data_IF_682666739744
#
_entry.id   IF_682666739744
#
_cell.length_a   1.000
_cell.length_b   1.000
_cell.length_c   1.000
_cell.angle_alpha   90.00
_cell.angle_beta   90.00
_cell.angle_gamma   90.00
#
_symmetry.space_group_name_H-M   'P 1'
#
loop_
_entity.id
_entity.type
_entity.pdbx_description
1 polymer ?
#
# COMPACT_ATOMS: atom_id res chain seq x y z
N UNK A 1 77.35 35.20 -39.97
CA UNK A 1 77.50 33.95 -40.49
C UNK A 1 77.57 32.99 -38.98
N UNK A 2 76.58 32.95 -39.35
CA UNK A 2 75.27 31.72 -38.30
C UNK A 2 75.52 31.36 -36.76
N UNK A 3 75.16 31.51 -36.15
CA UNK A 3 73.46 31.15 -35.96
C UNK A 3 73.58 29.84 -34.52
N UNK A 4 72.31 30.17 -33.43
CA UNK A 4 71.74 29.02 -33.05
C UNK A 4 72.99 28.22 -31.89
N UNK A 5 72.95 28.58 -30.67
CA UNK A 5 73.34 27.64 -29.66
C UNK A 5 73.23 28.14 -28.15
N UNK A 6 73.17 28.82 -28.41
CA UNK A 6 73.02 29.97 -27.10
C UNK A 6 71.57 29.82 -25.64
N UNK A 7 70.52 29.28 -26.59
CA UNK A 7 68.96 29.75 -26.34
C UNK A 7 68.54 27.92 -26.21
N UNK A 8 68.74 27.28 -25.54
CA UNK A 8 69.05 25.99 -24.90
C UNK A 8 68.41 25.37 -23.69
N UNK A 9 68.24 26.10 -22.81
CA UNK A 9 68.11 25.77 -21.22
C UNK A 9 67.23 26.71 -20.52
N UNK A 10 65.92 26.99 -20.92
CA UNK A 10 64.61 27.43 -20.67
C UNK A 10 63.53 27.22 -21.15
N UNK A 11 63.11 25.69 -21.26
CA UNK A 11 62.04 25.20 -22.21
C UNK A 11 61.80 24.26 -21.74
N UNK A 12 62.05 23.50 -20.59
CA UNK A 12 61.45 22.21 -19.62
C UNK A 12 61.04 22.13 -18.71
N UNK A 13 59.27 23.16 -18.50
CA UNK A 13 58.47 23.19 -17.66
C UNK A 13 56.79 23.33 -18.19
N UNK A 14 57.14 22.85 -19.69
CA UNK A 14 55.31 22.98 -19.96
C UNK A 14 55.63 22.22 -21.45
N UNK A 15 55.64 21.17 -20.54
CA UNK A 15 54.87 19.64 -21.42
C UNK A 15 54.63 18.38 -20.75
N UNK A 16 53.72 18.60 -19.57
CA UNK A 16 53.08 17.99 -18.96
C UNK A 16 51.67 18.09 -18.53
N UNK A 17 50.90 18.58 -19.75
CA UNK A 17 49.74 18.21 -19.91
C UNK A 17 49.43 16.64 -19.84
N UNK A 18 49.16 16.44 -17.89
CA UNK A 18 48.58 14.94 -17.98
C UNK A 18 46.96 14.97 -19.00
N UNK A 19 47.11 14.34 -19.78
CA UNK A 19 45.92 13.76 -20.32
C UNK A 19 44.86 12.86 -19.66
N UNK A 20 44.67 13.71 -18.51
CA UNK A 20 43.41 12.79 -18.02
C UNK A 20 42.34 12.59 -18.55
N UNK A 21 42.42 11.12 -18.64
CA UNK A 21 41.30 10.77 -19.70
C UNK A 21 39.89 11.09 -19.22
N UNK A 22 39.62 11.91 -20.17
CA UNK A 22 37.94 12.57 -19.78
C UNK A 22 37.27 11.39 -19.83
N UNK A 23 36.77 10.51 -18.46
CA UNK A 23 36.27 9.74 -18.89
C UNK A 23 34.80 10.05 -19.35
N UNK A 24 34.45 9.98 -20.61
CA UNK A 24 33.71 9.61 -21.19
C UNK A 24 32.46 9.06 -20.45
N UNK A 25 31.47 9.90 -20.13
CA UNK A 25 30.46 9.53 -18.77
C UNK A 25 29.72 8.99 -19.99
N UNK A 26 29.68 7.18 -19.40
CA UNK A 26 28.72 6.50 -20.96
C UNK A 26 27.48 6.49 -20.13
N UNK A 27 26.47 6.79 -20.30
CA UNK A 27 25.10 6.43 -20.55
C UNK A 27 24.70 5.39 -19.82
N UNK A 28 24.00 5.84 -18.51
CA UNK A 28 23.69 4.53 -17.94
C UNK A 28 23.18 3.49 -18.67
N UNK A 29 23.37 1.93 -19.20
CA UNK A 29 22.99 0.92 -20.00
C UNK A 29 21.34 0.89 -19.72
N UNK A 30 20.66 1.01 -20.56
CA UNK A 30 19.26 0.67 -20.55
C UNK A 30 19.16 -0.90 -20.21
N UNK A 31 18.46 -1.33 -19.10
CA UNK A 31 18.37 -2.84 -18.63
C UNK A 31 17.61 -3.63 -18.98
N UNK A 32 17.25 -4.68 -18.94
CA UNK A 32 15.62 -5.52 -18.57
C UNK A 32 15.65 -5.91 -17.00
N UNK A 33 14.52 -5.74 -16.49
CA UNK A 33 14.40 -5.63 -15.28
C UNK A 33 14.74 -6.82 -14.97
N UNK A 34 15.44 -7.43 -13.64
CA UNK A 34 15.94 -8.90 -13.38
C UNK A 34 14.54 -9.67 -12.74
N UNK A 35 14.45 -10.64 -13.51
CA UNK A 35 13.21 -11.87 -13.31
C UNK A 35 14.18 -12.87 -12.10
N UNK A 36 13.20 -12.63 -10.95
CA UNK A 36 13.94 -13.93 -9.98
C UNK A 36 12.74 -14.74 -9.43
N UNK A 37 13.33 -16.14 -9.22
CA UNK A 37 12.21 -17.19 -8.25
C UNK A 37 11.47 -16.63 -7.68
N UNK A 38 9.76 -17.03 -7.05
CA UNK A 38 9.36 -16.54 -5.31
C UNK A 38 10.53 -17.17 -4.59
N UNK A 39 10.86 -18.35 -4.69
CA UNK A 39 11.52 -18.87 -3.50
C UNK A 39 12.86 -17.92 -3.46
N UNK A 40 13.48 -17.14 -4.44
CA UNK A 40 14.78 -16.14 -4.17
C UNK A 40 13.86 -14.52 -3.33
N UNK A 41 12.75 -14.57 -3.90
CA UNK A 41 12.03 -13.45 -3.49
C UNK A 41 11.82 -13.62 -1.90
N UNK A 42 11.04 -14.74 -2.13
CA UNK A 42 9.57 -15.17 -0.30
C UNK A 42 10.51 -16.10 0.39
N UNK A 43 10.98 -16.78 -0.02
CA UNK A 43 12.00 -18.01 0.74
C UNK A 43 10.98 -18.96 1.11
N UNK A 44 10.76 -19.45 2.25
CA UNK A 44 9.68 -20.13 2.66
C UNK A 44 8.21 -19.77 2.09
N UNK A 45 8.18 -18.82 2.24
CA UNK A 45 6.58 -18.29 2.23
C UNK A 45 6.46 -18.02 0.88
N UNK A 46 7.19 -18.51 -0.25
CA UNK A 46 6.96 -18.38 -1.73
C UNK A 46 5.55 -19.47 -1.73
N UNK A 47 5.17 -20.64 -0.60
CA UNK A 47 4.38 -21.64 -0.45
C UNK A 47 3.69 -21.60 0.78
N UNK A 48 2.01 -21.39 0.73
CA UNK A 48 1.59 -22.15 1.74
C UNK A 48 0.31 -23.19 2.13
N UNK A 49 -0.42 -23.18 2.85
CA UNK A 49 -1.45 -24.64 2.88
C UNK A 49 -2.27 -24.68 1.71
N UNK A 50 -2.56 -23.25 1.14
CA UNK A 50 -3.74 -23.09 0.36
C UNK A 50 -3.28 -22.62 -1.35
N UNK A 51 -2.04 -21.93 -1.07
CA UNK A 51 -1.32 -21.18 -2.37
C UNK A 51 -0.13 -22.10 -2.56
N UNK A 52 0.33 -20.86 -4.09
CA UNK A 52 1.81 -20.91 -4.44
C UNK A 52 2.03 -19.86 -5.18
N UNK A 53 3.24 -19.16 -4.89
CA UNK A 53 3.89 -17.93 -6.39
C UNK A 53 4.30 -18.65 -6.95
N UNK A 54 3.83 -18.50 -8.06
CA UNK A 54 4.84 -19.08 -9.42
C UNK A 54 6.05 -18.46 -9.79
N UNK A 55 6.83 -19.12 -10.59
CA UNK A 55 8.07 -18.94 -10.89
C UNK A 55 7.98 -18.41 -12.58
N UNK A 56 8.60 -17.25 -13.23
CA UNK A 56 9.31 -16.39 -12.30
C UNK A 56 8.27 -14.91 -11.74
N UNK A 57 8.86 -14.61 -11.19
CA UNK A 57 8.65 -13.07 -10.22
C UNK A 57 9.48 -12.15 -11.30
N UNK A 58 8.66 -11.73 -12.53
CA UNK A 58 9.24 -10.32 -13.17
C UNK A 58 8.99 -8.98 -12.11
N UNK A 59 9.98 -8.25 -12.57
CA UNK A 59 9.43 -6.58 -12.91
C UNK A 59 9.49 -5.68 -13.88
N UNK A 60 7.97 -4.69 -13.72
CA UNK A 60 8.22 -3.55 -14.73
C UNK A 60 9.05 -2.95 -14.79
N UNK A 61 9.46 -2.60 -14.02
CA UNK A 61 11.18 -1.82 -13.76
C UNK A 61 10.65 -0.63 -12.05
N UNK A 62 9.33 -0.99 -11.70
CA UNK A 62 8.91 -0.28 -10.36
C UNK A 62 8.45 -1.04 -9.45
N UNK A 63 7.94 -1.98 -10.03
CA UNK A 63 7.45 -3.28 -8.66
C UNK A 63 7.50 -4.59 -9.80
N UNK A 64 7.54 -5.90 -8.21
CA UNK A 64 7.70 -6.70 -8.21
C UNK A 64 6.12 -7.57 -8.80
N UNK A 65 5.83 -8.44 -10.59
CA UNK A 65 4.47 -8.60 -10.53
C UNK A 65 4.85 -10.10 -10.20
N UNK A 66 3.56 -10.55 -9.07
CA UNK A 66 3.34 -11.95 -8.87
C UNK A 66 2.47 -12.73 -9.57
N UNK A 67 2.57 -14.04 -9.46
CA UNK A 67 1.25 -14.70 -10.19
C UNK A 67 1.26 -16.12 -8.79
N UNK A 68 -0.01 -15.24 -7.45
CA UNK A 68 -0.28 -16.44 -7.28
C UNK A 68 -1.54 -17.29 -7.43
N UNK A 69 -1.09 -19.08 -7.47
CA UNK A 69 -1.56 -19.83 -7.74
C UNK A 69 -2.42 -20.50 -6.47
N UNK A 70 -3.83 -20.81 -6.82
CA UNK A 70 -4.76 -21.20 -5.84
C UNK A 70 -5.74 -22.23 -6.47
N UNK A 71 -6.50 -23.11 -5.34
CA UNK A 71 -7.40 -24.01 -5.76
C UNK A 71 -8.52 -23.21 -6.55
N UNK A 72 -8.68 -21.96 -6.38
CA UNK A 72 -9.55 -21.25 -7.31
C UNK A 72 -9.32 -20.33 -8.11
N UNK A 73 -8.32 -20.14 -8.90
CA UNK A 73 -7.40 -20.16 -10.01
C UNK A 73 -6.13 -19.06 -10.01
N UNK A 74 -5.60 -18.39 -10.58
CA UNK A 74 -4.34 -17.85 -10.74
C UNK A 74 -4.96 -16.35 -10.52
N UNK A 75 -4.17 -15.12 -9.44
CA UNK A 75 -4.56 -14.18 -9.01
C UNK A 75 -3.29 -13.55 -9.31
N UNK A 76 -2.71 -12.14 -10.52
CA UNK A 76 -1.94 -11.58 -10.47
C UNK A 76 -2.20 -10.58 -9.18
N UNK A 77 -0.72 -9.83 -8.68
CA UNK A 77 -0.43 -8.93 -7.88
C UNK A 77 0.88 -8.22 -8.16
N UNK A 78 0.43 -6.79 -8.05
CA UNK A 78 1.43 -5.63 -8.38
C UNK A 78 1.91 -5.41 -7.00
N UNK A 79 3.48 -5.44 -7.05
CA UNK A 79 4.43 -5.15 -5.84
C UNK A 79 3.90 -6.19 -4.25
N UNK A 80 5.36 -5.75 -3.27
CA UNK A 80 5.51 -6.31 -2.42
C UNK A 80 4.22 -6.23 -1.63
N UNK A 81 4.25 -5.33 -1.19
CA UNK A 81 3.18 -4.63 -0.11
C UNK A 81 1.79 -5.36 -0.22
N UNK A 82 1.25 -5.40 -1.78
CA UNK A 82 -0.10 -5.91 -1.67
C UNK A 82 0.15 -7.46 -1.54
N UNK A 83 1.13 -8.04 -1.99
CA UNK A 83 1.20 -9.78 -1.81
C UNK A 83 1.26 -9.56 -0.16
N UNK A 84 2.02 -9.26 0.71
CA UNK A 84 1.63 -9.03 1.72
C UNK A 84 0.26 -9.36 2.20
N UNK A 85 -0.49 -8.35 1.92
CA UNK A 85 -1.73 -8.45 2.00
C UNK A 85 -2.48 -9.63 1.64
N UNK A 86 -2.41 -10.43 0.20
CA UNK A 86 -2.80 -11.19 -0.25
C UNK A 86 -2.48 -12.74 0.55
N UNK A 87 -1.42 -12.60 1.11
CA UNK A 87 -0.67 -14.03 1.82
C UNK A 87 -1.44 -13.84 3.03
N UNK A 88 -1.78 -13.10 3.61
CA UNK A 88 -2.41 -12.80 4.75
C UNK A 88 -3.64 -13.17 4.94
N UNK A 89 -4.04 -12.87 3.55
CA UNK A 89 -5.48 -12.70 3.05
C UNK A 89 -6.27 -14.40 2.85
N UNK A 90 -5.34 -15.17 1.93
CA UNK A 90 -4.96 -16.57 1.97
C UNK A 90 -5.02 -17.05 3.05
N UNK A 91 -4.03 -16.77 4.42
CA UNK A 91 -4.03 -17.41 5.26
C UNK A 91 -5.07 -17.45 6.36
N UNK A 92 -6.00 -16.08 6.01
CA UNK A 92 -7.32 -15.79 6.89
C UNK A 92 -8.49 -16.81 5.96
N UNK A 93 -9.01 -16.89 4.98
CA UNK A 93 -8.88 -18.06 4.16
C UNK A 93 -8.95 -19.16 4.85
N UNK A 94 -7.98 -19.89 4.86
CA UNK A 94 -7.56 -20.79 5.24
C UNK A 94 -8.04 -21.39 6.73
N UNK A 95 -7.98 -20.29 7.38
CA UNK A 95 -8.47 -20.39 8.81
C UNK A 95 -10.12 -20.43 8.87
N UNK A 96 -10.97 -19.74 8.35
CA UNK A 96 -12.16 -20.12 8.13
C UNK A 96 -13.02 -21.25 7.28
N UNK A 97 -11.92 -22.03 6.33
CA UNK A 97 -12.17 -23.20 6.01
C UNK A 97 -11.74 -24.25 7.13
N UNK A 98 -10.87 -24.25 7.76
CA UNK A 98 -10.89 -25.16 8.98
C UNK A 98 -11.72 -24.98 10.13
N UNK A 99 -12.26 -23.64 10.33
CA UNK A 99 -13.47 -23.50 11.13
C UNK A 99 -14.80 -24.19 10.81
N UNK A 100 -14.99 -23.47 9.77
CA UNK A 100 -16.34 -24.25 9.07
C UNK A 100 -16.28 -25.97 8.86
N UNK A 101 -15.33 -26.62 9.34
CA UNK A 101 -15.29 -28.35 9.98
C UNK A 101 -15.47 -28.69 11.13
N UNK A 102 -15.43 -27.11 12.55
CA UNK A 102 -15.81 -27.97 13.43
C UNK A 102 -17.55 -28.25 14.18
N UNK A 103 -17.74 -29.34 14.77
CA UNK A 103 -19.22 -29.02 15.16
C UNK A 103 -19.94 -28.19 15.85
N UNK A 104 -19.14 -26.96 16.54
CA UNK A 104 -19.69 -25.83 16.82
C UNK A 104 -20.21 -25.02 15.42
N UNK A 105 -19.54 -24.79 14.42
CA UNK A 105 -20.01 -24.34 13.79
C UNK A 105 -20.72 -25.50 12.99
N UNK A 106 -21.23 -26.12 12.94
CA UNK A 106 -21.87 -27.18 12.24
C UNK A 106 -23.35 -26.95 13.07
N UNK A 107 -23.15 -27.16 14.23
CA UNK A 107 -24.68 -26.47 14.55
C UNK A 107 -25.02 -25.14 15.09
N UNK A 108 -23.86 -23.90 14.66
CA UNK A 108 -24.20 -23.08 15.01
C UNK A 108 -24.94 -22.80 13.03
N UNK A 109 -24.62 -23.06 12.19
CA UNK A 109 -24.94 -22.98 10.70
C UNK A 109 -26.47 -23.93 10.82
N UNK A 110 -26.78 -25.21 11.64
CA UNK A 110 -28.24 -25.83 11.70
C UNK A 110 -28.76 -24.53 12.30
N UNK A 111 -28.66 -24.16 13.24
CA UNK A 111 -29.75 -22.90 14.27
C UNK A 111 -29.37 -22.39 13.39
N UNK A 112 -28.69 -21.39 12.49
CA UNK A 112 -29.18 -20.36 11.76
C UNK A 112 -29.86 -20.73 10.82
N UNK A 113 -29.68 -22.41 10.10
CA UNK A 113 -31.11 -22.24 8.80
C UNK A 113 -32.41 -22.49 9.70
N UNK A 114 -32.70 -22.57 10.88
CA UNK A 114 -33.96 -22.47 11.48
C UNK A 114 -34.32 -20.81 11.86
N UNK A 115 -33.96 -20.08 11.40
CA UNK A 115 -34.06 -19.09 11.71
C UNK A 115 -34.55 -18.49 10.20
N UNK A 116 -35.75 -17.27 10.20
CA UNK A 116 -36.27 -16.76 8.84
C UNK A 116 -35.61 -16.15 8.26
N UNK A 117 -35.02 -17.21 6.68
CA UNK A 117 -34.45 -16.83 6.21
C UNK A 117 -35.44 -15.75 5.09
N UNK A 118 -35.55 -14.40 5.53
CA UNK A 118 -36.56 -14.04 4.30
C UNK A 118 -35.58 -13.86 3.31
N UNK A 119 -35.32 -14.72 2.11
CA UNK A 119 -35.21 -14.46 0.74
C UNK A 119 -35.45 -13.14 -0.10
N UNK A 120 -34.70 -12.54 -0.20
CA UNK A 120 -35.09 -11.08 -1.26
C UNK A 120 -35.30 -11.76 -2.80
N UNK A 121 -36.26 -12.30 -2.76
CA UNK A 121 -36.57 -12.96 -4.47
C UNK A 121 -37.02 -11.17 -4.97
N UNK A 122 -35.69 -10.86 -5.85
CA UNK A 122 -36.42 -9.81 -6.55
C UNK A 122 -35.26 -9.15 -7.34
N UNK A 123 -34.00 -9.89 -7.68
CA UNK A 123 -32.97 -9.05 -8.68
C UNK A 123 -32.03 -10.78 -9.39
N UNK A 124 -32.63 -11.95 -9.95
CA UNK A 124 -31.93 -12.73 -10.95
C UNK A 124 -33.48 -12.60 -11.80
N UNK A 125 -33.77 -11.92 -12.79
CA UNK A 125 -34.77 -12.16 -14.11
C UNK A 125 -33.55 -12.50 -14.77
N UNK A 126 -32.89 -13.00 -15.46
CA UNK A 126 -32.13 -13.20 -17.26
C UNK A 126 -31.81 -11.85 -17.95
N UNK A 127 -30.13 -11.64 -18.04
CA UNK A 127 -29.89 -10.65 -19.18
C UNK A 127 -29.51 -11.82 -20.32
N UNK A 128 -30.75 -11.44 -21.25
CA UNK A 128 -30.28 -11.46 -22.52
C UNK A 128 -31.25 -10.96 -23.24
N UNK A 129 -31.27 -9.46 -24.38
CA UNK A 129 -31.70 -9.27 -24.89
C UNK A 129 -32.11 -7.55 -24.86
N UNK A 130 -31.57 -6.60 -23.94
CA UNK A 130 -31.42 -5.32 -23.71
C UNK A 130 -30.59 -4.68 -24.03
N UNK A 131 -29.80 -4.68 -25.12
CA UNK A 131 -28.56 -4.00 -25.36
C UNK A 131 -29.77 -2.69 -26.07
N UNK A 132 -29.75 -1.60 -25.88
CA UNK A 132 -30.10 -0.24 -26.81
C UNK A 132 -31.29 0.96 -25.44
N UNK A 133 -29.85 2.28 -25.79
CA UNK A 133 -30.54 3.46 -25.38
C UNK A 133 -30.16 3.41 -23.86
N UNK A 134 -28.84 4.12 -23.72
CA UNK A 134 -27.98 5.26 -22.50
C UNK A 134 -28.67 6.69 -22.60
N UNK A 135 -29.79 6.33 -21.76
CA UNK A 135 -30.41 7.88 -20.66
C UNK A 135 -30.31 7.48 -19.38
N UNK A 136 -29.21 8.62 -18.41
CA UNK A 136 -29.84 9.17 -16.99
C UNK A 136 -30.12 8.37 -15.75
N UNK A 137 -29.59 7.49 -15.52
CA UNK A 137 -28.57 7.83 -13.76
C UNK A 137 -30.17 8.06 -12.66
N UNK A 138 -31.13 8.32 -13.21
CA UNK A 138 -32.17 8.91 -11.32
C UNK A 138 -32.96 8.43 -11.69
N UNK A 139 -33.56 8.01 -12.56
CA UNK A 139 -34.86 7.04 -12.94
C UNK A 139 -35.30 5.75 -11.57
N UNK A 140 -34.05 5.10 -11.85
CA UNK A 140 -34.40 3.67 -11.36
C UNK A 140 -34.28 3.87 -9.24
N UNK A 141 -33.42 5.23 -8.77
CA UNK A 141 -33.68 5.11 -7.66
C UNK A 141 -34.82 5.77 -7.23
N UNK A 142 -35.43 6.50 -7.91
CA UNK A 142 -37.24 6.94 -7.40
C UNK A 142 -38.12 5.63 -7.50
N UNK A 143 -38.25 4.92 -8.36
CA UNK A 143 -38.99 3.70 -8.78
C UNK A 143 -38.73 2.46 -7.24
N UNK A 144 -37.30 2.17 -6.38
CA UNK A 144 -37.10 1.92 -5.87
C UNK A 144 -37.99 2.37 -4.40
N UNK A 145 -38.17 4.06 -4.31
CA UNK A 145 -39.24 4.28 -3.10
C UNK A 145 -40.55 3.91 -3.28
N UNK A 146 -40.97 4.59 -4.10
CA UNK A 146 -42.26 3.95 -4.67
C UNK A 146 -42.74 2.71 -4.36
N UNK A 147 -42.58 1.49 -4.70
CA UNK A 147 -42.63 -0.13 -3.90
C UNK A 147 -42.58 -0.07 -2.50
N UNK A 148 -41.78 0.76 -1.91
CA UNK A 148 -41.83 0.81 -0.43
C UNK A 148 -42.77 1.29 0.50
N UNK A 149 -43.41 2.10 0.03
CA UNK A 149 -44.80 2.75 0.51
C UNK A 149 -45.97 1.84 0.65
N UNK A 150 -45.79 1.02 0.16
CA UNK A 150 -47.22 0.14 0.10
C UNK A 150 -47.44 -0.94 1.41
N UNK A 151 -47.17 -1.11 2.40
CA UNK A 151 -46.66 -1.55 3.25
C UNK A 151 -46.30 -1.64 4.44
N UNK A 152 -46.86 -1.15 5.49
CA UNK A 152 -45.75 -0.87 6.92
C UNK A 152 -45.86 -1.56 7.69
N UNK A 153 -45.04 -2.22 8.62
CA UNK A 153 -44.94 -2.22 10.31
C UNK A 153 -44.25 -3.53 10.29
N UNK A 154 -43.87 -4.67 10.02
CA UNK A 154 -43.19 -5.69 11.12
C UNK A 154 -42.37 -6.55 10.13
N UNK A 155 -41.61 -6.36 9.31
CA UNK A 155 -40.54 -6.50 8.74
C UNK A 155 -39.49 -6.30 8.24
N UNK A 156 -39.43 -4.73 8.03
CA UNK A 156 -38.33 -3.90 8.09
C UNK A 156 -37.24 -3.77 8.89
N UNK A 157 -37.80 -3.42 10.43
CA UNK A 157 -36.47 -3.38 11.29
C UNK A 157 -36.02 -4.78 11.67
N UNK A 158 -36.92 -5.87 11.81
CA UNK A 158 -36.06 -7.18 12.07
C UNK A 158 -34.89 -7.73 10.56
N UNK A 159 -35.00 -7.03 9.46
CA UNK A 159 -34.58 -7.31 8.55
C UNK A 159 -33.39 -6.15 8.15
N UNK A 160 -33.27 -5.10 8.84
CA UNK A 160 -32.43 -3.99 8.73
C UNK A 160 -31.12 -4.56 10.04
N UNK A 161 -32.01 -4.61 11.22
CA UNK A 161 -30.89 -5.26 12.44
C UNK A 161 -30.46 -6.42 11.98
N UNK A 162 -31.20 -7.86 11.14
CA UNK A 162 -30.76 -9.23 11.05
C UNK A 162 -29.14 -8.17 10.09
N UNK A 163 -29.51 -7.86 8.88
CA UNK A 163 -28.15 -7.37 7.74
C UNK A 163 -27.12 -6.59 8.85
N UNK A 164 -27.43 -5.24 9.85
CA UNK A 164 -26.66 -4.91 10.53
C UNK A 164 -26.01 -5.72 11.53
N UNK A 165 -26.36 -6.70 12.27
CA UNK A 165 -25.91 -7.53 12.73
C UNK A 165 -24.87 -8.51 12.05
N UNK A 166 -24.98 -8.51 10.57
CA UNK A 166 -24.12 -9.21 9.95
C UNK A 166 -22.75 -8.97 9.76
N UNK A 167 -22.98 -7.52 9.36
CA UNK A 167 -21.82 -6.63 8.70
C UNK A 167 -21.20 -6.28 9.98
N UNK A 168 -21.59 -6.07 11.33
CA UNK A 168 -21.07 -6.37 12.45
C UNK A 168 -19.98 -7.72 12.49
N UNK A 169 -20.94 -8.50 12.75
CA UNK A 169 -19.85 -9.20 13.08
C UNK A 169 -18.81 -9.56 11.91
N UNK A 170 -18.62 -9.62 10.15
CA UNK A 170 -18.14 -9.72 9.65
C UNK A 170 -17.10 -9.04 10.09
N UNK A 171 -17.13 -7.89 10.40
CA UNK A 171 -15.87 -6.29 10.75
C UNK A 171 -14.90 -7.10 12.22
N UNK A 172 -15.84 -7.60 12.89
CA UNK A 172 -15.10 -8.29 14.01
C UNK A 172 -14.38 -9.66 14.09
N UNK A 173 -14.87 -10.41 13.25
CA UNK A 173 -14.20 -11.66 12.02
C UNK A 173 -13.08 -11.02 11.63
N UNK A 174 -13.29 -10.19 10.99
CA UNK A 174 -12.11 -9.72 9.90
C UNK A 174 -10.83 -8.72 10.76
N UNK A 175 -11.70 -8.56 11.98
CA UNK A 175 -10.54 -8.06 13.13
C UNK A 175 -9.35 -9.21 13.63
N UNK A 176 -10.12 -10.27 14.10
CA UNK A 176 -9.32 -11.12 14.83
C UNK A 176 -8.99 -12.03 13.40
N UNK A 177 -9.24 -12.04 12.51
CA UNK A 177 -8.20 -13.13 11.52
C UNK A 177 -7.46 -11.55 11.48
N UNK A 178 -7.15 -10.45 11.73
CA UNK A 178 -6.05 -9.33 10.65
C UNK A 178 -6.20 -8.66 9.35
N UNK A 179 -7.30 -8.90 8.99
CA UNK A 179 -7.75 -8.74 7.50
C UNK A 179 -8.80 -7.31 7.34
N UNK A 180 -8.49 -7.20 6.03
CA UNK A 180 -9.77 -6.07 6.24
C UNK A 180 -11.03 -6.35 5.89
N UNK A 181 -11.99 -5.93 6.46
CA UNK A 181 -13.91 -6.34 5.96
C UNK A 181 -13.98 -5.91 5.27
N UNK A 182 -13.78 -5.08 4.26
CA UNK A 182 -13.83 -4.57 2.99
C UNK A 182 -12.94 -5.25 1.77
N UNK A 183 -12.28 -6.42 1.76
CA UNK A 183 -11.15 -6.80 1.41
C UNK A 183 -12.16 -6.87 -0.10
N UNK A 184 -11.23 -6.84 -0.76
CA UNK A 184 -11.51 -7.53 -2.56
C UNK A 184 -11.22 -8.49 -3.12
N UNK A 185 -10.76 -9.10 -2.03
CA UNK A 185 -10.36 -10.72 -2.58
C UNK A 185 -11.54 -11.63 -2.26
N UNK A 186 -12.05 -11.41 -3.35
CA UNK A 186 -13.08 -12.42 -3.52
C UNK A 186 -13.42 -13.41 -2.69
N UNK A 187 -12.80 -14.34 -3.07
CA UNK A 187 -12.46 -15.32 -2.09
C UNK A 187 -13.02 -15.46 -0.44
N UNK A 188 -11.80 -14.63 0.05
CA UNK A 188 -12.14 -13.93 1.57
C UNK A 188 -13.44 -13.13 1.65
N UNK A 189 -13.82 -12.83 1.16
CA UNK A 189 -14.85 -11.77 0.87
C UNK A 189 -15.74 -12.67 0.95
N UNK A 190 -16.26 -13.39 0.79
CA UNK A 190 -17.38 -14.16 1.01
C UNK A 190 -16.88 -15.24 1.45
N UNK A 191 -16.31 -15.96 2.07
CA UNK A 191 -16.11 -16.65 3.34
C UNK A 191 -16.32 -15.99 4.21
N UNK A 192 -15.71 -14.70 4.87
CA UNK A 192 -16.00 -13.63 5.88
C UNK A 192 -17.63 -13.35 5.80
N UNK A 193 -18.49 -13.21 4.45
CA UNK A 193 -19.82 -13.09 4.36
C UNK A 193 -20.79 -14.37 5.06
N UNK A 194 -20.26 -15.14 5.02
CA UNK A 194 -20.79 -16.76 4.94
C UNK A 194 -20.39 -17.16 6.74
N UNK A 195 -19.62 -17.03 7.06
CA UNK A 195 -19.06 -17.24 8.37
C UNK A 195 -19.52 -16.10 8.92
N UNK A 196 -20.22 -14.83 8.90
CA UNK A 196 -20.66 -13.76 9.69
C UNK A 196 -22.10 -13.74 9.85
N UNK A 197 -22.78 -14.46 8.73
CA UNK A 197 -24.08 -15.03 8.87
C UNK A 197 -24.49 -16.02 9.73
N UNK A 198 -23.73 -16.99 9.75
CA UNK A 198 -23.52 -18.35 10.82
C UNK A 198 -23.82 -17.66 12.47
N UNK A 199 -22.12 -17.01 12.49
CA UNK A 199 -22.28 -16.15 13.86
C UNK A 199 -23.24 -15.52 14.39
N UNK A 200 -23.83 -14.50 13.07
CA UNK A 200 -25.28 -13.90 13.91
C UNK A 200 -26.23 -14.35 13.89
N UNK A 201 -26.41 -15.20 12.89
CA UNK A 201 -27.80 -15.97 13.49
C UNK A 201 -27.96 -17.14 14.26
N UNK A 202 -26.70 -18.23 14.08
CA UNK A 202 -26.41 -19.32 15.02
C UNK A 202 -26.06 -19.10 16.39
N UNK A 203 -25.67 -17.87 16.76
CA UNK A 203 -25.36 -17.18 18.19
C UNK A 203 -23.96 -17.70 18.52
N UNK A 204 -23.42 -17.97 17.35
CA UNK A 204 -21.93 -18.62 17.75
C UNK A 204 -20.97 -17.38 18.19
N UNK A 205 -19.68 -17.23 19.37
CA UNK A 205 -18.95 -16.36 19.51
C UNK A 205 -18.20 -16.25 18.79
N UNK A 206 -17.23 -15.75 18.30
CA UNK A 206 -16.30 -15.86 17.23
C UNK A 206 -14.80 -16.07 17.88
N UNK A 207 -15.10 -15.46 19.61
CA UNK A 207 -13.42 -15.84 20.19
C UNK A 207 -13.74 -17.26 20.56
N UNK A 208 -14.86 -18.47 20.77
CA UNK A 208 -14.77 -19.67 21.36
C UNK A 208 -14.31 -20.51 20.21
N UNK A 209 -14.55 -19.83 18.89
CA UNK A 209 -14.59 -21.10 17.80
C UNK A 209 -13.13 -21.19 17.38
N UNK A 210 -12.67 -19.58 17.05
CA UNK A 210 -11.05 -19.33 16.85
C UNK A 210 -10.16 -20.04 17.92
N UNK A 211 -10.61 -20.63 19.24
CA UNK A 211 -9.66 -21.25 20.31
C UNK A 211 -9.62 -22.64 19.98
N UNK A 212 -10.33 -23.27 18.71
CA UNK A 212 -10.31 -24.85 18.61
C UNK A 212 -9.68 -25.18 17.33
N UNK A 213 -8.77 -24.43 17.09
CA UNK A 213 -8.22 -24.12 15.99
C UNK A 213 -6.67 -24.06 16.79
N UNK A 214 -5.87 -25.43 16.24
CA UNK A 214 -4.65 -25.62 16.60
C UNK A 214 -3.75 -24.63 16.21
N UNK A 215 -2.64 -23.75 16.37
CA UNK A 215 -2.01 -22.46 16.25
C UNK A 215 -3.20 -21.41 15.72
N UNK A 216 -4.22 -21.18 16.12
CA UNK A 216 -4.87 -19.68 15.64
C UNK A 216 -4.79 -18.68 16.60
N UNK A 217 -3.95 -18.43 17.31
CA UNK A 217 -3.41 -18.02 18.28
C UNK A 217 -3.15 -16.26 17.35
N UNK A 218 -4.20 -15.21 17.45
CA UNK A 218 -3.57 -14.10 17.48
C UNK A 218 -2.46 -13.30 16.31
N UNK A 219 -3.20 -13.65 14.69
CA UNK A 219 -2.07 -12.47 13.70
C UNK A 219 -2.04 -11.23 14.26
N UNK A 220 -1.08 -10.98 14.66
CA UNK A 220 -0.89 -9.53 15.46
C UNK A 220 -1.43 -8.81 13.97
N UNK A 221 -2.02 -7.99 14.28
CA UNK A 221 -2.02 -6.96 13.01
C UNK A 221 -0.66 -5.83 12.60
N UNK A 222 0.46 -6.29 11.90
CA UNK A 222 1.17 -5.25 11.80
C UNK A 222 0.44 -3.67 10.84
N UNK A 223 -0.65 -3.17 11.54
CA UNK A 223 -0.31 -1.76 11.13
C UNK A 223 0.84 -0.96 11.87
N UNK A 224 1.25 -0.34 11.35
CA UNK A 224 2.35 1.01 11.52
C UNK A 224 1.75 1.45 12.97
N UNK A 225 2.68 1.67 14.13
CA UNK A 225 2.15 2.18 15.26
C UNK A 225 1.36 3.45 15.52
N UNK A 226 1.04 4.55 14.11
CA UNK A 226 0.58 5.43 13.89
C UNK A 226 -0.97 5.13 13.07
N UNK A 227 -0.99 3.81 13.00
CA UNK A 227 -2.78 3.30 12.57
C UNK A 227 -2.96 2.44 13.24
N UNK A 228 -2.69 2.41 14.56
CA UNK A 228 -2.89 1.23 15.81
C UNK A 228 -5.01 2.01 15.92
N UNK A 229 -4.87 3.23 16.09
CA UNK A 229 -5.99 4.30 16.34
C UNK A 229 -6.75 4.25 15.70
N UNK A 230 -6.60 4.34 14.06
CA UNK A 230 -7.21 3.85 13.02
C UNK A 230 -7.88 2.90 12.23
N UNK A 231 -6.99 1.49 12.78
CA UNK A 231 -7.37 0.34 12.38
C UNK A 231 -8.64 0.21 13.20
N UNK A 232 -8.30 0.61 14.35
CA UNK A 232 -10.02 0.26 15.10
C UNK A 232 -11.28 1.36 14.39
N UNK A 233 -10.96 2.53 13.99
CA UNK A 233 -12.20 2.98 13.24
C UNK A 233 -12.52 2.31 11.94
N UNK A 234 -11.83 1.44 11.22
CA UNK A 234 -12.38 0.98 9.71
C UNK A 234 -13.26 -0.52 10.41
N UNK A 235 -13.31 -1.13 11.99
CA UNK A 235 -13.69 -1.97 12.17
C UNK A 235 -15.01 -1.68 13.06
N UNK A 236 -15.07 -0.25 13.51
CA UNK A 236 -16.24 0.28 14.32
C UNK A 236 -17.12 0.89 13.27
N UNK A 237 -16.57 1.34 12.36
CA UNK A 237 -17.73 2.41 11.30
C UNK A 237 -18.23 1.33 10.06
N UNK A 238 -19.20 2.08 9.87
CA UNK A 238 -20.06 1.16 8.12
C UNK A 238 -18.87 1.98 6.84
N UNK A 239 -19.41 1.24 5.76
CA UNK A 239 -18.78 2.07 4.48
C UNK A 239 -19.24 3.74 4.58
N UNK A 240 -20.55 3.59 4.50
CA UNK A 240 -21.01 5.06 4.63
C UNK A 240 -20.98 5.77 5.78
N UNK A 241 -20.34 5.80 6.92
CA UNK A 241 -19.98 6.69 8.22
C UNK A 241 -18.66 6.81 7.85
N UNK A 242 -17.72 5.73 7.03
CA UNK A 242 -16.13 6.20 6.80
C UNK A 242 -16.39 6.87 5.96
N UNK A 243 -17.14 6.86 4.91
CA UNK A 243 -16.98 8.15 3.75
C UNK A 243 -17.38 9.44 3.93
N UNK A 244 -18.41 9.52 5.24
CA UNK A 244 -18.87 10.68 5.43
C UNK A 244 -17.61 11.43 6.80
N UNK A 245 -16.98 10.73 7.65
CA UNK A 245 -15.55 10.97 8.26
C UNK A 245 -14.39 11.59 7.05
N UNK A 246 -14.64 10.34 5.90
CA UNK A 246 -13.38 10.95 5.35
C UNK A 246 -13.26 12.16 4.27
N UNK A 247 -15.29 12.84 4.02
CA UNK A 247 -15.76 14.08 3.48
C UNK A 247 -15.29 14.71 4.26
N UNK A 248 -15.62 14.71 5.26
CA UNK A 248 -15.12 16.04 6.03
C UNK A 248 -13.80 16.22 6.69
N UNK A 249 -13.14 14.91 6.62
CA UNK A 249 -11.89 15.40 6.87
C UNK A 249 -10.50 15.97 5.54
N UNK A 250 -11.32 15.38 4.32
CA UNK A 250 -10.73 15.61 3.19
C UNK A 250 -11.50 17.86 3.20
N UNK A 251 -12.12 17.77 3.27
CA UNK A 251 -13.03 19.11 2.94
C UNK A 251 -12.20 20.26 4.18
N UNK A 252 -11.52 20.29 5.45
CA UNK A 252 -10.43 20.44 6.51
C UNK A 252 -9.00 20.37 5.84
N UNK A 253 -8.86 19.76 5.24
CA UNK A 253 -7.66 19.46 4.19
C UNK A 253 -7.76 20.15 2.98
N UNK A 254 -8.81 21.42 2.72
CA UNK A 254 -9.15 22.14 1.73
C UNK A 254 -9.61 21.31 0.24
N UNK A 255 -9.59 20.23 0.02
CA UNK A 255 -9.72 19.24 -1.16
C UNK A 255 -11.25 19.84 -1.27
N UNK A 256 -11.70 20.16 -2.54
CA UNK A 256 -13.15 20.70 -3.35
C UNK A 256 -13.89 19.28 -3.13
N UNK A 257 -14.93 20.03 -2.90
CA UNK A 257 -15.80 18.86 -2.24
C UNK A 257 -16.59 17.64 -3.78
N UNK A 258 -16.52 18.40 -4.95
CA UNK A 258 -16.29 17.57 -6.04
C UNK A 258 -15.37 16.17 -6.12
N UNK A 259 -14.01 16.71 -6.13
CA UNK A 259 -12.88 16.30 -6.44
C UNK A 259 -12.73 15.35 -4.98
N UNK A 260 -13.05 14.96 -3.66
CA UNK A 260 -13.53 14.43 -2.83
C UNK A 260 -14.33 13.38 -3.05
N UNK A 261 -15.38 13.75 -3.66
CA UNK A 261 -16.50 13.15 -3.94
C UNK A 261 -15.70 12.25 -5.24
N UNK A 262 -15.47 12.01 -6.25
CA UNK A 262 -14.78 11.57 -6.93
C UNK A 262 -13.78 10.66 -6.60
N UNK A 263 -13.11 10.99 -5.62
CA UNK A 263 -11.91 9.68 -5.00
C UNK A 263 -13.00 9.15 -4.04
N UNK A 264 -13.60 9.58 -3.17
CA UNK A 264 -14.42 8.39 -2.54
C UNK A 264 -15.34 7.41 -3.42
N UNK A 265 -15.84 8.13 -4.51
CA UNK A 265 -16.62 7.07 -5.12
C UNK A 265 -15.78 5.93 -6.01
N UNK A 266 -14.68 6.16 -6.35
CA UNK A 266 -13.91 5.16 -6.82
C UNK A 266 -13.17 3.77 -6.52
N UNK A 267 -14.15 3.27 -7.15
CA UNK A 267 -14.47 1.75 -6.92
C UNK A 267 -13.03 0.64 -6.97
N UNK A 268 -11.97 0.99 -7.17
CA UNK A 268 -10.81 0.79 -7.11
C UNK A 268 -10.10 1.17 -5.60
N UNK A 269 -10.45 1.59 -4.70
CA UNK A 269 -10.14 1.63 -3.61
C UNK A 269 -11.46 0.86 -2.64
N UNK A 270 -11.15 0.19 -1.61
CA UNK A 270 -11.31 -0.12 -1.03
C UNK A 270 -12.25 0.60 0.29
N UNK A 271 -12.90 0.76 1.38
CA UNK A 271 -13.19 2.06 2.80
C UNK A 271 -12.05 2.00 3.54
N UNK A 272 -11.43 0.91 3.43
CA UNK A 272 -9.66 0.84 4.42
C UNK A 272 -9.11 1.66 3.81
N UNK A 273 -8.41 1.37 1.89
CA UNK A 273 -7.61 2.44 1.92
C UNK A 273 -7.97 3.80 1.43
N UNK A 274 -9.07 4.10 1.64
CA UNK A 274 -10.02 5.99 1.48
C UNK A 274 -9.72 6.15 2.62
N UNK A 275 -9.99 5.62 3.90
CA UNK A 275 -9.73 5.94 5.00
C UNK A 275 -7.92 6.18 5.84
N UNK A 276 -7.46 5.29 5.09
CA UNK A 276 -6.02 4.85 5.08
C UNK A 276 -5.23 6.36 4.56
N UNK A 277 -5.52 6.93 3.48
CA UNK A 277 -5.16 8.05 2.68
C UNK A 277 -5.37 9.09 3.39
N UNK A 278 -6.77 9.20 3.31
CA UNK A 278 -7.26 10.65 4.53
C UNK A 278 -6.21 10.51 5.74
N UNK A 279 -6.31 9.61 6.36
CA UNK A 279 -5.41 9.27 7.69
C UNK A 279 -4.28 10.06 7.65
N UNK A 280 -3.61 9.96 6.21
CA UNK A 280 -1.63 9.85 6.29
C UNK A 280 -1.67 11.74 5.49
N UNK A 281 -2.97 12.18 5.04
CA UNK A 281 -3.04 13.27 4.57
C UNK A 281 -2.82 13.94 6.04
N UNK A 282 -3.82 13.59 6.90
CA UNK A 282 -4.09 14.52 7.86
C UNK A 282 -2.71 14.48 8.81
N UNK A 283 -2.28 13.55 9.36
CA UNK A 283 -0.83 13.52 9.76
C UNK A 283 -0.26 14.56 8.86
N UNK A 284 0.13 15.13 8.01
CA UNK A 284 0.85 15.93 6.90
C UNK A 284 0.48 17.71 7.35
N UNK A 285 0.51 17.81 8.76
CA UNK A 285 0.18 19.07 9.08
C UNK A 285 0.68 20.36 8.21
N UNK A 286 0.22 21.12 8.15
CA UNK A 286 1.01 22.66 7.26
C UNK A 286 1.35 22.29 5.92
N UNK A 287 1.46 20.90 5.73
CA UNK A 287 1.93 20.72 3.85
C UNK A 287 0.53 21.64 3.54
N UNK A 288 1.02 22.41 1.96
CA UNK A 288 0.05 22.85 1.12
C UNK A 288 0.01 21.66 -0.25
N UNK A 289 -0.68 22.38 -0.51
CA UNK A 289 -1.55 21.54 -2.04
C UNK A 289 -1.46 20.03 -1.77
N UNK A 290 -2.28 19.84 -0.71
CA UNK A 290 -3.00 18.29 -0.53
C UNK A 290 -4.00 17.59 -1.62
N UNK A 291 -4.67 18.63 -2.20
CA UNK A 291 -5.59 18.11 -3.37
C UNK A 291 -4.74 17.59 -4.55
N UNK A 292 -3.97 18.39 -4.68
CA UNK A 292 -3.09 17.45 -5.91
C UNK A 292 -2.74 16.10 -5.73
N UNK A 293 -2.28 15.55 -4.45
CA UNK A 293 -2.22 14.34 -3.90
C UNK A 293 -3.31 13.59 -4.44
N UNK A 294 -4.72 14.07 -3.81
CA UNK A 294 -6.14 13.43 -3.59
C UNK A 294 -6.53 13.51 -5.24
N UNK A 295 -5.90 14.73 -6.10
CA UNK A 295 -6.46 14.34 -7.73
C UNK A 295 -5.84 13.42 -8.65
N UNK A 296 -4.73 13.15 -7.73
CA UNK A 296 -3.78 11.81 -8.91
C UNK A 296 -4.24 10.19 -8.21
N UNK A 297 -4.62 10.68 -6.76
CA UNK A 297 -5.11 9.43 -6.29
C UNK A 297 -6.68 8.98 -6.90
N UNK A 298 -7.36 9.72 -6.94
CA UNK A 298 -8.71 9.98 -7.85
C UNK A 298 -8.57 9.57 -9.36
N UNK A 299 -7.59 9.15 -9.93
CA UNK A 299 -7.47 8.76 -11.00
C UNK A 299 -7.36 7.32 -11.36
N UNK A 300 -6.59 6.71 -9.89
CA UNK A 300 -6.59 5.29 -10.21
C UNK A 300 -7.91 4.44 -10.84
N UNK A 301 -7.51 3.83 -11.58
CA UNK A 301 -8.78 2.59 -11.95
C UNK A 301 -8.20 1.15 -11.65
N UNK A 302 -7.09 0.65 -10.90
CA UNK A 302 -7.02 -0.61 -11.20
C UNK A 302 -6.65 -0.86 -9.22
N UNK A 303 -7.17 -1.80 -8.84
CA UNK A 303 -6.81 -2.10 -7.12
C UNK A 303 -5.51 -2.10 -6.65
N UNK A 304 -4.56 -2.41 -7.68
CA UNK A 304 -3.02 -2.47 -7.39
C UNK A 304 -2.46 -0.73 -7.62
N UNK A 305 -3.15 -0.15 -8.16
CA UNK A 305 -2.26 1.24 -8.53
C UNK A 305 -3.26 2.02 -7.52
N UNK A 306 -4.90 1.42 -6.71
CA UNK A 306 -5.26 2.08 -5.77
C UNK A 306 -4.47 2.11 -4.19
N UNK A 307 -4.02 0.40 -4.25
CA UNK A 307 -3.11 0.06 -3.19
C UNK A 307 -1.55 0.53 -2.54
N UNK A 308 -1.28 1.26 -4.39
CA UNK A 308 0.50 2.00 -4.62
C UNK A 308 -0.17 3.15 -3.80
N UNK A 309 -0.81 4.09 -4.31
CA UNK A 309 -1.41 5.34 -3.75
C UNK A 309 -1.55 5.39 -2.24
N UNK A 310 -2.31 4.78 -2.14
CA UNK A 310 -2.54 4.37 -0.28
C UNK A 310 -0.81 4.46 0.54
N UNK A 311 0.14 3.43 -0.03
CA UNK A 311 0.76 2.98 0.67
C UNK A 311 1.78 4.08 0.23
N UNK A 312 1.59 4.96 -0.99
CA UNK A 312 2.75 6.28 -0.88
C UNK A 312 2.18 6.99 -0.16
N UNK A 313 0.63 7.21 0.41
CA UNK A 313 0.60 8.43 0.84
C UNK A 313 1.06 8.03 2.79
N UNK A 314 1.02 6.87 3.15
CA UNK A 314 1.22 6.28 4.53
C UNK A 314 3.02 6.69 4.26
N UNK A 315 4.05 5.81 3.26
CA UNK A 315 5.08 6.81 3.34
C UNK A 315 5.62 8.03 3.24
N UNK A 316 4.90 8.79 2.81
CA UNK A 316 5.04 10.28 2.68
C UNK A 316 4.16 10.93 4.01
N UNK A 317 3.74 10.45 4.51
CA UNK A 317 3.13 11.22 6.09
C UNK A 317 4.31 10.58 7.05
N UNK A 318 5.06 9.53 6.77
CA UNK A 318 6.22 8.67 7.67
C UNK A 318 7.18 9.40 7.50
N UNK A 319 7.49 10.17 6.28
CA UNK A 319 8.47 10.99 6.22
C UNK A 319 8.80 12.22 6.25
N UNK A 320 7.41 12.87 6.74
CA UNK A 320 7.11 14.36 6.63
C UNK A 320 7.23 14.17 8.49
N UNK A 321 6.78 13.56 8.89
CA UNK A 321 6.79 13.63 10.73
C UNK A 321 7.65 12.82 11.61
N UNK A 322 9.04 11.94 10.64
CA UNK A 322 10.36 11.08 11.21
C UNK A 322 11.24 11.63 10.65
N UNK A 323 11.16 12.04 9.46
CA UNK A 323 12.82 12.25 8.75
C UNK A 323 12.92 13.92 8.66
N UNK A 324 11.81 14.89 7.94
CA UNK A 324 11.98 15.99 7.34
C UNK A 324 10.71 16.57 6.76
N UNK A 325 10.05 17.20 7.24
CA UNK A 325 8.83 18.05 7.30
C UNK A 325 8.97 18.67 5.78
N UNK A 326 7.95 18.04 4.65
CA UNK A 326 7.51 18.58 3.39
C UNK A 326 7.11 19.73 3.75
N UNK A 327 6.79 20.83 2.86
CA UNK A 327 5.84 22.43 2.38
C UNK A 327 4.99 22.29 2.08
N UNK A 328 5.03 21.53 0.27
CA UNK A 328 3.88 21.36 -0.03
C UNK A 328 3.96 20.11 -1.07
N UNK A 329 2.92 19.91 -1.88
CA UNK A 329 3.03 18.85 -3.07
C UNK A 329 2.96 19.74 -4.43
N UNK A 330 3.46 19.59 -5.22
CA UNK A 330 4.02 20.24 -6.42
C UNK A 330 3.90 19.29 -7.56
N UNK A 331 2.71 20.15 -8.12
CA UNK A 331 2.80 18.47 -9.70
C UNK A 331 4.26 18.90 -10.91
N UNK A 332 4.16 17.84 -11.22
CA UNK A 332 5.47 17.65 -12.13
C UNK A 332 4.78 16.34 -12.96
N UNK A 333 4.23 16.59 -14.70
CA UNK A 333 3.67 16.05 -15.22
C UNK A 333 2.50 15.19 -14.81
N UNK A 334 1.83 16.04 -14.17
CA UNK A 334 0.75 15.06 -13.10
C UNK A 334 0.70 14.19 -12.41
N UNK A 335 1.95 14.05 -12.05
CA UNK A 335 2.60 13.39 -10.27
C UNK A 335 2.80 14.22 -9.52
N UNK A 336 1.85 14.73 -8.28
CA UNK A 336 2.27 15.64 -7.79
C UNK A 336 3.52 15.31 -6.69
N UNK A 337 4.46 15.40 -6.82
CA UNK A 337 5.97 15.61 -5.65
C UNK A 337 5.97 16.41 -4.55
N UNK A 338 6.51 15.83 -3.66
CA UNK A 338 7.19 16.44 -2.33
C UNK A 338 8.03 17.37 -2.12
N UNK A 339 7.26 18.92 -1.33
CA UNK A 339 8.47 19.89 -1.72
C UNK A 339 9.16 20.42 -0.13
N UNK A 340 10.23 20.39 -0.05
CA UNK A 340 11.03 20.85 1.42
C UNK A 340 10.65 22.02 1.63
N UNK A 341 10.39 22.64 2.45
CA UNK A 341 10.89 24.05 2.86
C UNK A 341 11.99 24.73 2.35
N UNK A 342 13.04 24.09 2.25
CA UNK A 342 14.36 24.10 1.59
C UNK A 342 14.03 24.44 -0.64
N UNK A 343 13.24 23.79 -0.81
CA UNK A 343 13.14 23.86 -2.02
C UNK A 343 13.43 22.69 -2.69
N UNK A 344 14.19 21.83 -2.32
CA UNK A 344 14.60 20.15 -2.63
C UNK A 344 12.96 19.61 -3.04
N UNK A 345 12.74 18.94 -4.27
CA UNK A 345 11.76 18.39 -4.50
C UNK A 345 12.28 16.77 -4.31
N UNK A 346 11.20 15.92 -3.78
CA UNK A 346 11.48 14.82 -3.31
C UNK A 346 10.84 13.66 -3.94
N UNK A 347 10.81 12.95 -4.21
CA UNK A 347 9.82 11.80 -4.90
C UNK A 347 9.76 10.75 -3.79
N UNK A 348 8.82 10.69 -2.80
CA UNK A 348 8.76 9.37 -1.91
C UNK A 348 7.55 8.30 -2.66
N UNK A 349 8.46 6.94 -2.80
CA UNK A 349 7.60 5.94 -3.80
C UNK A 349 7.63 4.12 -3.20
N UNK A 350 6.32 3.75 -2.84
CA UNK A 350 6.81 2.33 -2.91
C UNK A 350 7.05 2.01 -3.73
N UNK A 351 8.26 1.43 -4.09
CA UNK A 351 9.05 0.77 -5.19
C UNK A 351 9.51 -0.33 -4.37
N UNK A 352 9.23 -1.65 -4.90
CA UNK A 352 9.86 -2.95 -4.94
C UNK A 352 11.64 -2.62 -5.18
N UNK A 353 11.94 -2.71 -6.28
CA UNK A 353 13.45 -2.01 -7.12
C UNK A 353 12.64 -1.65 -8.36
N UNK A 354 13.65 0.00 -8.28
CA UNK A 354 13.82 0.94 -9.26
C UNK A 354 15.12 0.07 -10.39
N UNK A 355 14.39 -0.32 -11.85
CA UNK A 355 15.47 -0.94 -12.85
C UNK A 355 15.39 0.25 -13.75
N UNK A 356 16.93 0.58 -14.32
CA UNK A 356 16.96 2.01 -15.51
C UNK A 356 16.77 0.95 -16.62
N UNK A 357 15.04 0.99 -17.50
CA UNK A 357 14.43 0.58 -18.29
C UNK A 357 14.35 1.67 -19.03
N UNK A 358 14.42 1.94 -20.41
CA UNK A 358 13.74 2.82 -21.33
C UNK A 358 12.72 3.62 -20.93
N UNK A 359 11.39 3.03 -20.06
CA UNK A 359 10.60 4.06 -20.02
C UNK A 359 10.71 4.41 -18.98
N UNK A 360 11.67 3.55 -17.61
CA UNK A 360 12.02 4.75 -16.48
C UNK A 360 12.82 5.88 -17.18
N UNK A 361 13.88 5.91 -17.59
CA UNK A 361 15.30 6.69 -18.20
C UNK A 361 14.16 7.76 -19.24
N UNK A 362 13.47 7.75 -19.80
CA UNK A 362 12.40 8.65 -20.34
C UNK A 362 11.55 9.78 -19.33
N UNK A 363 11.08 8.69 -18.38
CA UNK A 363 10.71 9.53 -17.54
C UNK A 363 11.02 10.54 -16.37
N UNK A 364 12.27 10.28 -16.11
CA UNK A 364 13.67 11.05 -15.08
C UNK A 364 13.96 11.90 -16.49
N UNK A 365 14.12 11.70 -17.43
CA UNK A 365 14.43 12.71 -18.32
C UNK A 365 13.50 13.84 -18.46
N UNK A 366 12.37 13.77 -18.75
CA UNK A 366 10.86 14.78 -18.45
C UNK A 366 10.81 15.03 -17.90
N UNK A 367 11.15 14.51 -16.08
CA UNK A 367 10.76 15.00 -14.96
C UNK A 367 11.64 16.16 -14.69
N UNK A 368 13.25 15.59 -15.39
CA UNK A 368 14.75 16.65 -15.07
C UNK A 368 14.47 18.11 -16.12
N UNK A 369 13.72 17.56 -16.66
CA UNK A 369 13.03 18.97 -17.78
C UNK A 369 12.16 19.87 -17.41
N UNK A 370 11.31 19.27 -16.97
CA UNK A 370 9.92 20.31 -16.58
C UNK A 370 10.48 20.59 -14.94
N UNK A 371 11.35 20.32 -13.89
CA UNK A 371 12.09 20.71 -13.20
C UNK A 371 13.34 22.00 -13.46
N UNK A 372 14.17 21.84 -14.28
CA UNK A 372 14.75 23.01 -14.68
C UNK A 372 14.13 23.85 -15.39
N UNK A 373 12.71 23.23 -16.67
CA UNK A 373 12.17 24.83 -17.54
C UNK A 373 11.63 25.79 -16.65
N UNK A 374 10.74 24.90 -15.52
CA UNK A 374 10.07 25.63 -14.62
C UNK A 374 10.46 26.33 -12.85
N UNK A 375 11.72 25.89 -12.90
CA UNK A 375 12.65 26.14 -11.69
C UNK A 375 11.93 25.59 -10.25
N UNK A 376 11.02 24.20 -10.58
CA UNK A 376 10.30 23.87 -9.29
C UNK A 376 11.14 23.67 -8.39
N UNK A 377 11.99 23.22 -8.27
CA UNK A 377 12.71 23.03 -7.08
C UNK A 377 14.18 23.00 -7.50
N UNK A 378 15.35 23.27 -6.21
CA UNK A 378 17.08 23.58 -6.51
C UNK A 378 17.32 22.01 -6.01
N UNK A 379 17.04 20.99 -5.80
CA UNK A 379 17.59 19.52 -6.23
C UNK A 379 16.52 18.44 -6.05
N UNK A 380 16.88 17.60 -6.80
CA UNK A 380 16.03 16.28 -6.72
C UNK A 380 16.37 14.95 -6.03
N UNK A 381 15.38 14.51 -5.18
CA UNK A 381 15.66 13.32 -4.48
C UNK A 381 14.59 12.20 -4.48
N UNK A 382 15.05 10.58 -4.93
CA UNK A 382 14.34 9.82 -4.80
C UNK A 382 14.11 9.28 -3.76
N UNK A 383 13.10 8.99 -2.81
CA UNK A 383 13.42 8.04 -1.94
C UNK A 383 12.18 6.74 -2.12
N UNK A 384 12.35 5.65 -1.76
CA UNK A 384 12.16 4.25 -1.88
C UNK A 384 11.87 3.36 -0.87
N UNK A 385 10.66 2.86 -0.89
CA UNK A 385 10.74 1.58 0.24
C UNK A 385 11.78 0.01 -0.13
N UNK A 386 11.88 0.39 -1.27
CA UNK A 386 13.10 -1.35 -1.78
C UNK A 386 14.81 -0.64 -1.96
N UNK A 387 14.97 -0.69 -3.24
CA UNK A 387 16.53 -1.13 -3.53
C UNK A 387 16.48 -0.16 -5.13
N UNK A 388 17.36 0.14 -5.18
CA UNK A 388 17.95 0.76 -6.91
C UNK A 388 18.76 -0.07 -7.51
N UNK A 389 18.77 -1.22 -8.66
CA UNK A 389 20.21 -1.63 -9.87
C UNK A 389 21.38 -0.45 -9.86
N UNK A 390 22.26 -1.36 -10.10
CA UNK A 390 23.48 -0.37 -10.59
C UNK A 390 23.21 0.53 -11.73
N UNK A 391 22.31 0.12 -12.56
CA UNK A 391 22.22 1.35 -13.90
C UNK A 391 21.37 2.15 -13.53
N UNK A 392 20.50 1.93 -12.70
CA UNK A 392 19.48 2.81 -12.23
C UNK A 392 19.80 4.12 -11.09
N UNK A 393 20.78 3.94 -10.45
CA UNK A 393 21.62 4.76 -9.69
C UNK A 393 22.75 5.46 -10.17
N UNK A 394 23.33 4.87 -11.41
CA UNK A 394 24.26 5.61 -12.15
C UNK A 394 23.21 6.54 -13.07
N UNK A 395 22.29 6.18 -13.88
CA UNK A 395 21.59 6.92 -14.33
C UNK A 395 20.66 8.20 -13.65
N UNK A 396 20.20 7.87 -12.40
CA UNK A 396 20.07 9.00 -11.47
C UNK A 396 20.74 10.33 -10.92
N UNK A 397 22.08 9.69 -10.81
CA UNK A 397 23.41 10.56 -10.68
C UNK A 397 23.76 11.01 -12.02
N UNK A 398 23.53 10.41 -12.81
CA UNK A 398 24.24 11.43 -14.11
C UNK A 398 22.97 12.85 -14.41
N UNK A 399 21.89 12.77 -13.86
CA UNK A 399 20.93 13.88 -13.81
C UNK A 399 21.30 14.49 -12.65
N UNK A 400 21.89 14.58 -11.61
CA UNK A 400 22.70 15.23 -10.31
C UNK A 400 21.32 15.18 -9.78
N UNK A 401 20.89 13.96 -9.74
CA UNK A 401 19.72 13.39 -8.68
C UNK A 401 20.70 12.66 -7.04
N UNK A 402 19.77 12.68 -6.29
CA UNK A 402 20.09 11.88 -5.05
C UNK A 402 19.19 10.53 -5.13
N UNK A 403 19.26 9.51 -4.59
CA UNK A 403 18.54 8.57 -4.29
C UNK A 403 18.68 8.07 -2.56
N UNK A 404 17.45 7.54 -1.81
CA UNK A 404 17.30 7.13 -0.85
C UNK A 404 16.55 5.66 -0.76
N UNK A 405 17.65 4.43 -0.53
CA UNK A 405 16.61 3.18 -0.52
C UNK A 405 16.02 2.44 0.75
N UNK A 406 15.00 1.98 0.55
CA UNK A 406 14.96 0.60 2.08
C UNK A 406 14.11 1.73 3.07
N UNK A 407 13.18 2.52 2.96
CA UNK A 407 12.22 3.03 3.76
C UNK A 407 11.71 2.67 4.35
N UNK A 408 11.62 2.41 5.70
CA UNK A 408 10.82 1.66 6.62
C UNK A 408 9.82 2.52 7.49
N UNK A 409 8.78 2.17 7.45
CA UNK A 409 7.46 2.70 8.18
C UNK A 409 7.69 2.27 9.29
N UNK A 410 9.01 1.39 10.28
CA UNK A 410 8.87 1.84 11.79
C UNK A 410 10.05 2.17 12.27
N UNK A 411 9.81 2.20 13.20
CA UNK A 411 11.35 3.16 14.00
C UNK A 411 12.52 2.41 14.36
N UNK A 412 13.38 2.69 13.77
CA UNK A 412 14.71 2.31 13.94
C UNK A 412 15.08 2.31 15.73
N UNK A 413 14.63 1.20 16.14
CA UNK A 413 15.22 0.80 17.34
C UNK A 413 16.75 1.21 17.04
N UNK A 414 16.95 2.17 18.06
CA UNK A 414 18.85 3.08 17.82
C UNK A 414 19.78 1.62 17.50
N UNK A 415 20.55 2.24 16.59
CA UNK A 415 21.65 1.01 16.87
C UNK A 415 22.37 1.65 18.10
N UNK A 416 22.52 0.55 19.11
CA UNK A 416 23.25 0.94 20.19
C UNK A 416 24.54 0.68 19.87
N UNK A 417 25.07 2.54 19.73
CA UNK A 417 26.37 2.99 19.51
C UNK A 417 26.86 2.34 21.00
N UNK A 418 27.53 1.63 21.30
CA UNK A 418 28.28 0.91 22.28
C UNK A 418 29.40 0.30 22.38
N UNK A 419 30.36 0.95 21.05
CA UNK A 419 32.10 0.27 21.72
C UNK A 419 32.43 0.62 22.73
N UNK A 420 32.23 -0.34 24.07
CA UNK A 420 33.03 -0.15 24.97
C UNK A 420 33.78 -1.37 25.40
N UNK A 421 35.00 -1.65 24.64
CA UNK A 421 35.89 -2.15 25.64
C UNK A 421 35.54 -2.50 27.18
N UNK A 422 34.73 -3.85 27.04
CA UNK A 422 35.48 -5.08 28.74
C UNK A 422 36.52 -5.69 28.47
N UNK A 423 37.66 -5.04 28.94
CA UNK A 423 39.17 -5.58 29.36
C UNK A 423 38.57 -6.47 30.67
N UNK A 424 39.72 -7.87 30.61
CA UNK A 424 39.07 -8.63 31.89
C UNK A 424 39.53 -7.86 33.15
N UNK A 425 39.02 -7.84 34.42
CA UNK A 425 39.14 -7.58 35.43
C UNK A 425 40.27 -8.05 36.46
N UNK A 426 41.32 -8.09 36.78
CA UNK A 426 42.38 -8.43 37.58
C UNK A 426 41.66 -8.45 39.14
N UNK A 427 41.17 -9.69 39.58
CA UNK A 427 41.58 -10.36 40.44
C UNK A 427 42.38 -9.47 41.80
N UNK A 428 41.88 -8.94 42.69
CA UNK A 428 42.70 -9.00 43.66
C UNK A 428 42.58 -9.37 45.39
N UNK A 429 43.13 -10.08 46.58
CA UNK A 429 42.28 -10.99 47.08
C UNK A 429 42.30 -10.34 48.65
N UNK A 430 40.93 -11.42 49.17
CA UNK A 430 40.60 -10.60 50.18
C UNK A 430 41.92 -11.02 51.53
N UNK A 431 41.03 -10.08 52.26
CA UNK A 431 42.18 -9.99 53.95
C UNK A 431 41.90 -11.13 54.64
N UNK A 432 42.81 -12.03 55.77
CA UNK A 432 41.96 -13.28 56.74
C UNK A 432 41.60 -12.34 57.96
N UNK A 433 40.47 -12.54 58.17
CA UNK A 433 39.66 -12.30 59.52
C UNK A 433 39.47 -13.84 60.20
N UNK A 434 40.50 -13.87 61.24
CA UNK A 434 40.01 -14.41 62.21
C UNK A 434 39.28 -16.15 62.90
#
# INVERSE_FOLDING_TARGET
MTDWAFRALAAAAMAAIVASPTAVARAAPIEEPPSLSAEAVLGARARGSNYQVEDPVRSDGFLQVFTIRTAQGRHHVEGRDLLEVRLRELQALATLQQMSTSQTYVNAAAAAAKKPVDLAVGLVTNPVDTIERSMSGVGTLFSRIGAAASNPGRGRDSLADSALGIASAKRQLARQLGVDPYTDFKPLAAALDETARVTALGNLTVSGAFMAIPGGAGVAVSYSKSAEDMGQIVFDKTPSELRELNRGKLAALGVPAPLAGTFLDNTSFTPTDQTVIVAALTRMTGVKNRQLFVARVATASTRDLAFFFRRRAELIADQHTRVAPFADFTDIIGFPLNRTAGGKVVAVLPLDQLAWTGPVSDLVASLDQMIKENRLGNAVEIRLSGTVTAAARQGIEEHGWTVVERLTTEPRARASAGAAQAAPGKAKPAPPGR
#
